data_IF_538156224381
#
_entry.id   IF_538156224381
#
_cell.length_a   1.000
_cell.length_b   1.000
_cell.length_c   1.000
_cell.angle_alpha   90.00
_cell.angle_beta   90.00
_cell.angle_gamma   90.00
#
_symmetry.space_group_name_H-M   'P 1'
#
loop_
_entity.id
_entity.type
_entity.pdbx_description
1 polymer ?
#
# COMPACT_ATOMS: atom_id res chain seq x y z
N UNK A 1 13.47 2.32 4.48
CA UNK A 1 14.99 2.18 3.36
C UNK A 1 16.17 3.39 4.20
N UNK A 2 16.21 4.48 3.02
CA UNK A 2 17.44 5.37 3.95
C UNK A 2 17.38 5.71 5.29
N UNK A 3 15.92 6.09 5.70
CA UNK A 3 16.16 6.72 7.31
C UNK A 3 16.83 6.16 8.26
N UNK A 4 16.38 4.65 7.82
CA UNK A 4 16.67 3.35 8.72
C UNK A 4 17.99 2.62 8.42
N UNK A 5 19.15 3.42 7.86
CA UNK A 5 20.24 3.02 7.84
C UNK A 5 20.65 1.89 6.04
N UNK A 6 19.16 1.61 5.41
CA UNK A 6 19.58 0.81 3.94
C UNK A 6 19.51 1.56 3.02
N UNK A 7 20.48 0.53 2.15
CA UNK A 7 20.55 1.10 1.06
C UNK A 7 19.94 0.28 -0.48
N UNK A 8 19.48 -0.23 0.35
CA UNK A 8 17.56 -1.16 -0.95
C UNK A 8 16.38 -1.09 -0.12
N UNK A 9 15.37 -1.22 -0.20
CA UNK A 9 14.28 -1.43 -0.16
C UNK A 9 13.74 -2.57 -0.64
N UNK A 10 13.11 -2.72 1.38
CA UNK A 10 12.16 -4.41 1.69
C UNK A 10 10.59 -3.85 1.52
N UNK A 11 9.89 -5.74 1.51
CA UNK A 11 8.67 -5.14 1.05
C UNK A 11 7.62 -4.16 2.36
N UNK A 12 8.27 -4.21 3.60
CA UNK A 12 7.64 -3.59 4.33
C UNK A 12 7.92 -2.04 4.01
N UNK A 13 8.81 -1.42 4.43
CA UNK A 13 9.26 0.04 3.35
C UNK A 13 7.89 0.41 2.66
N UNK A 14 7.91 -0.24 1.80
CA UNK A 14 6.42 -0.08 0.77
C UNK A 14 5.15 -0.26 1.16
N UNK A 15 4.85 -1.20 1.98
CA UNK A 15 3.79 -0.75 2.71
C UNK A 15 3.52 -0.26 3.60
N UNK A 16 4.36 0.23 4.81
CA UNK A 16 4.39 1.32 5.44
C UNK A 16 3.73 2.71 4.85
N UNK A 17 4.63 3.10 3.72
CA UNK A 17 3.98 4.63 2.76
C UNK A 17 2.73 4.24 2.15
N UNK A 18 2.31 3.18 1.32
CA UNK A 18 1.01 2.61 0.71
C UNK A 18 -0.09 3.46 1.19
N UNK A 19 -0.75 3.73 1.82
CA UNK A 19 -1.77 4.45 2.13
C UNK A 19 -1.88 5.76 2.07
N UNK A 20 -0.67 6.56 2.59
CA UNK A 20 -0.49 7.91 2.79
C UNK A 20 -0.33 8.56 1.14
N UNK A 21 0.59 7.58 0.73
CA UNK A 21 1.04 8.01 -0.99
C UNK A 21 0.34 7.41 -2.00
N UNK A 22 -0.98 6.95 -1.87
CA UNK A 22 -1.75 6.29 -2.96
C UNK A 22 -3.28 6.58 -2.56
N UNK A 23 -3.63 6.75 -1.42
CA UNK A 23 -5.34 7.13 -1.43
C UNK A 23 -5.95 7.92 -1.73
N UNK A 24 -4.80 9.37 -1.52
CA UNK A 24 -5.72 10.72 -2.10
C UNK A 24 -5.39 10.57 -3.77
N UNK A 25 -5.16 9.75 -4.57
CA UNK A 25 -4.50 9.77 -5.47
C UNK A 25 -5.77 9.11 -6.40
N UNK A 26 -6.22 7.79 -5.38
CA UNK A 26 -7.61 6.87 -6.16
C UNK A 26 -8.80 8.38 -6.48
N UNK A 27 -9.14 7.89 -7.86
CA UNK A 27 -10.57 8.23 -8.41
C UNK A 27 -12.17 6.81 -7.88
N UNK A 28 -12.16 7.14 -7.08
CA UNK A 28 -13.86 6.38 -6.76
C UNK A 28 -15.07 6.90 -7.36
N UNK A 29 -15.35 6.01 -7.82
CA UNK A 29 -17.20 5.97 -8.16
C UNK A 29 -17.72 6.59 -6.94
N UNK A 30 -19.17 7.04 -7.52
CA UNK A 30 -19.85 7.69 -6.64
C UNK A 30 -20.92 6.39 -5.27
N UNK A 31 -21.19 5.76 -6.31
CA UNK A 31 -21.69 4.42 -5.36
C UNK A 31 -20.67 4.05 -3.91
N UNK A 32 -19.74 3.89 -4.33
CA UNK A 32 -18.77 3.58 -2.91
C UNK A 32 -18.64 4.86 -1.95
N UNK A 33 -19.15 5.97 -2.26
CA UNK A 33 -19.04 6.85 -0.84
C UNK A 33 -20.07 6.27 -0.07
N UNK A 34 -21.79 6.05 -0.67
CA UNK A 34 -22.90 5.75 -0.12
C UNK A 34 -22.25 4.49 0.74
N UNK A 35 -21.36 3.85 0.55
CA UNK A 35 -21.10 2.14 1.17
C UNK A 35 -20.22 2.68 2.12
N UNK A 36 -19.58 3.96 1.95
CA UNK A 36 -18.56 4.72 3.25
C UNK A 36 -17.30 4.04 2.81
N UNK A 37 -17.07 3.82 1.61
CA UNK A 37 -15.58 2.92 0.97
C UNK A 37 -14.35 4.85 1.07
N UNK A 38 -13.52 4.22 1.74
CA UNK A 38 -12.36 5.04 1.15
C UNK A 38 -11.36 5.11 0.46
N UNK A 39 -10.77 5.61 -0.37
CA UNK A 39 -9.18 5.68 -0.77
C UNK A 39 -8.54 4.52 0.21
N UNK A 40 -8.57 4.54 1.44
CA UNK A 40 -7.60 4.27 2.29
C UNK A 40 -8.22 2.83 2.68
N UNK A 41 -9.64 2.40 2.03
CA UNK A 41 -9.59 1.06 2.45
C UNK A 41 -9.50 0.19 1.27
N UNK A 42 -9.58 0.40 0.41
CA UNK A 42 -8.92 0.16 -1.50
C UNK A 42 -7.54 -0.13 -1.08
N UNK A 43 -6.52 0.67 -0.71
CA UNK A 43 -5.27 0.82 -0.37
C UNK A 43 -4.73 -0.43 -0.04
N UNK A 44 -5.65 -0.51 1.79
CA UNK A 44 -5.30 -2.00 2.56
C UNK A 44 -5.41 -3.07 1.97
N UNK A 45 -6.96 -3.30 1.46
CA UNK A 45 -7.43 -4.43 0.67
C UNK A 45 -6.53 -5.00 -0.53
N UNK A 46 -6.07 -3.83 -1.26
CA UNK A 46 -5.14 -3.94 -2.20
C UNK A 46 -3.67 -4.65 -1.74
N UNK A 47 -3.19 -4.02 -0.54
CA UNK A 47 -1.71 -4.67 0.04
C UNK A 47 -2.01 -6.39 0.83
N UNK A 48 -3.12 -6.46 1.55
CA UNK A 48 -3.59 -7.91 1.64
C UNK A 48 -3.73 -8.87 0.81
N UNK A 49 -4.02 -8.60 -0.62
CA UNK A 49 -4.30 -9.25 -1.59
C UNK A 49 -3.48 -9.65 -2.59
N UNK A 50 -2.09 -8.73 -2.63
CA UNK A 50 -1.03 -9.61 -2.95
C UNK A 50 -0.02 -10.15 -2.30
N UNK A 51 0.99 -11.22 -2.48
CA UNK A 51 1.65 -11.80 -1.55
C UNK A 51 3.12 -10.55 -1.64
N UNK A 52 3.48 -10.85 -0.54
CA UNK A 52 4.99 -10.66 -0.74
C UNK A 52 6.22 -11.40 -1.72
N UNK A 53 6.83 -10.42 -2.33
CA UNK A 53 7.88 -11.50 -2.99
C UNK A 53 8.60 -12.39 -1.73
N UNK A 54 8.69 -13.36 -2.32
CA UNK A 54 9.47 -14.55 -1.13
C UNK A 54 11.01 -14.20 -1.42
N UNK A 55 12.01 -14.18 0.10
CA UNK A 55 13.02 -13.98 0.12
C UNK A 55 14.08 -15.10 -1.01
N UNK A 56 14.42 -14.55 -1.61
CA UNK A 56 15.52 -15.69 -2.52
C UNK A 56 16.40 -15.29 -1.84
N UNK A 57 16.89 -16.90 -1.39
CA UNK A 57 18.19 -17.19 -1.08
C UNK A 57 19.83 -16.90 -1.76
N UNK A 58 19.92 -15.82 -2.29
CA UNK A 58 21.21 -14.87 -2.88
C UNK A 58 22.20 -15.60 -1.87
#
# INVERSE_FOLDING_TARGET
AALAGRDFVVPEDVKAIAVPALAHRLTLRPELWVQRIRGEDVVVEALESVPTPPAEDV
#
